data_IF_861754337584
#
_entry.id   IF_861754337584
#
_cell.length_a   1.000
_cell.length_b   1.000
_cell.length_c   1.000
_cell.angle_alpha   90.00
_cell.angle_beta   90.00
_cell.angle_gamma   90.00
#
_symmetry.space_group_name_H-M   'P 1'
#
loop_
_entity.id
_entity.type
_entity.pdbx_description
1 polymer ?
#
# COMPACT_ATOMS: atom_id res chain seq x y z
N UNK A 1 -19.35 16.07 -3.46
CA UNK A 1 -19.75 16.48 -4.42
C UNK A 1 -19.87 15.35 -5.37
N UNK A 2 -19.58 14.67 -5.72
CA UNK A 2 -19.35 13.74 -7.05
C UNK A 2 -20.96 12.60 -6.36
N UNK A 3 -20.79 12.47 -5.38
CA UNK A 3 -21.63 11.33 -4.79
C UNK A 3 -23.92 12.13 -4.56
N UNK A 4 -23.12 13.84 -3.95
CA UNK A 4 -24.05 14.36 -3.96
C UNK A 4 -25.40 14.49 -5.24
N UNK A 5 -24.56 14.71 -6.33
CA UNK A 5 -24.98 14.75 -8.00
C UNK A 5 -25.28 13.60 -8.41
N UNK A 6 -24.99 11.85 -8.10
CA UNK A 6 -25.20 11.23 -8.55
C UNK A 6 -24.10 10.79 -9.93
N UNK A 7 -23.25 11.32 -9.92
CA UNK A 7 -22.18 11.73 -10.96
C UNK A 7 -21.11 10.18 -10.67
N UNK A 8 -21.12 9.75 -9.23
CA UNK A 8 -20.49 8.73 -9.03
C UNK A 8 -21.59 7.71 -8.08
N UNK A 9 -22.13 6.24 -8.73
CA UNK A 9 -22.83 5.70 -7.51
C UNK A 9 -22.15 5.55 -6.34
N UNK A 10 -23.43 5.38 -5.56
CA UNK A 10 -22.81 5.74 -4.28
C UNK A 10 -22.16 4.87 -3.68
N UNK A 11 -22.27 3.39 -3.68
CA UNK A 11 -21.76 2.00 -3.80
C UNK A 11 -19.55 2.18 -4.29
N UNK A 12 -19.81 3.27 -5.14
CA UNK A 12 -18.07 3.53 -5.64
C UNK A 12 -17.56 4.43 -5.00
N UNK A 13 -17.96 5.19 -4.06
CA UNK A 13 -17.72 6.55 -3.41
C UNK A 13 -16.18 6.10 -2.98
N UNK A 14 -15.97 4.99 -1.89
CA UNK A 14 -15.45 4.68 -0.85
C UNK A 14 -14.40 4.22 -1.53
N UNK A 15 -14.24 3.35 -3.21
CA UNK A 15 -13.01 2.95 -3.27
C UNK A 15 -13.11 3.89 -4.21
N UNK A 16 -13.84 5.03 -5.01
CA UNK A 16 -12.83 6.32 -5.66
C UNK A 16 -12.06 7.43 -4.60
N UNK A 17 -13.12 7.29 -3.72
CA UNK A 17 -11.74 8.24 -2.74
C UNK A 17 -10.44 7.47 -1.83
N UNK A 18 -10.82 6.40 -1.88
CA UNK A 18 -9.08 5.38 -1.59
C UNK A 18 -8.33 5.26 -2.39
N UNK A 19 -9.06 5.42 -4.04
CA UNK A 19 -7.82 5.65 -5.25
C UNK A 19 -7.59 6.99 -5.60
N UNK A 20 -8.24 7.71 -5.45
CA UNK A 20 -7.92 9.32 -4.97
C UNK A 20 -6.67 9.58 -4.42
N UNK A 21 -6.99 8.98 -2.95
CA UNK A 21 -5.95 9.22 -1.97
C UNK A 21 -4.70 8.33 -2.45
N UNK A 22 -4.58 7.16 -2.35
CA UNK A 22 -3.49 6.39 -2.69
C UNK A 22 -2.74 7.05 -4.09
N UNK A 23 -3.23 7.69 -5.08
CA UNK A 23 -3.02 8.06 -6.50
C UNK A 23 -2.34 9.29 -5.99
N UNK A 24 -2.65 10.10 -5.25
CA UNK A 24 -1.95 11.62 -4.40
C UNK A 24 -0.71 10.99 -3.94
N UNK A 25 -0.68 10.52 -2.97
CA UNK A 25 0.60 9.91 -2.08
C UNK A 25 1.56 9.59 -2.98
N UNK A 26 1.34 8.60 -4.10
CA UNK A 26 2.05 7.46 -5.13
C UNK A 26 2.81 9.08 -5.44
N UNK A 27 2.14 9.91 -6.37
CA UNK A 27 2.53 10.62 -6.93
C UNK A 27 3.24 11.48 -6.51
N UNK A 28 3.10 11.87 -5.14
CA UNK A 28 4.32 12.91 -4.35
C UNK A 28 5.57 12.04 -3.87
N UNK A 29 5.05 10.95 -3.38
CA UNK A 29 6.78 10.24 -3.11
C UNK A 29 7.30 9.87 -4.56
N UNK A 30 7.18 9.87 -5.70
CA UNK A 30 7.60 9.69 -7.00
C UNK A 30 8.28 11.05 -7.18
N UNK A 31 7.75 11.94 -6.96
CA UNK A 31 7.92 13.64 -7.03
C UNK A 31 9.69 13.50 -6.36
N UNK A 32 9.49 13.26 -4.88
CA UNK A 32 10.63 13.52 -4.12
C UNK A 32 11.62 12.26 -4.25
N UNK A 33 11.27 11.02 -4.85
CA UNK A 33 12.52 9.88 -5.13
C UNK A 33 12.61 9.70 -6.13
N UNK A 34 12.11 9.71 -7.22
CA UNK A 34 12.39 9.40 -8.60
C UNK A 34 12.14 8.19 -8.80
N UNK A 35 11.87 6.80 -7.78
CA UNK A 35 11.75 5.94 -7.67
C UNK A 35 11.13 5.18 -9.14
N UNK A 36 11.52 4.03 -9.02
CA UNK A 36 10.84 3.27 -9.96
C UNK A 36 10.45 1.86 -9.98
N UNK A 37 10.54 1.25 -8.49
CA UNK A 37 10.20 0.10 -8.10
C UNK A 37 9.85 0.61 -6.66
N UNK A 38 8.49 0.07 -6.15
CA UNK A 38 7.90 0.37 -4.97
C UNK A 38 8.57 -1.55 -4.22
N UNK A 39 8.74 -1.57 -3.21
CA UNK A 39 8.45 -2.79 -2.24
C UNK A 39 7.71 -2.00 -0.73
N UNK A 40 6.39 -3.21 -0.86
CA UNK A 40 5.26 -3.11 -0.09
C UNK A 40 4.87 -3.91 1.38
N UNK A 41 4.67 -3.32 2.52
CA UNK A 41 4.21 -4.38 3.48
C UNK A 41 3.07 -3.52 4.03
N UNK A 42 2.03 -4.46 4.18
CA UNK A 42 0.89 -4.52 4.24
C UNK A 42 -0.08 -5.68 4.45
N UNK A 43 -1.60 -5.48 4.60
CA UNK A 43 -2.40 -6.26 3.91
C UNK A 43 -2.78 -6.40 2.85
N UNK A 44 -2.90 -7.77 2.19
CA UNK A 44 -3.61 -8.49 1.01
C UNK A 44 -4.55 -7.01 0.26
N UNK A 45 -5.60 -6.86 1.03
CA UNK A 45 -6.52 -5.88 0.55
C UNK A 45 -5.79 -4.68 0.04
N UNK A 46 -4.94 -4.08 0.94
CA UNK A 46 -4.43 -2.89 0.92
C UNK A 46 -3.48 -2.70 -0.44
N UNK A 47 -2.59 -3.97 -0.54
CA UNK A 47 -1.46 -4.40 -1.21
C UNK A 47 -1.81 -4.32 -2.75
N UNK A 48 -2.92 -5.02 -2.76
CA UNK A 48 -4.06 -4.92 -4.12
C UNK A 48 -4.53 -3.36 -4.53
N UNK A 49 -4.83 -2.69 -3.75
CA UNK A 49 -5.15 -1.16 -3.90
C UNK A 49 -3.27 -0.08 -4.51
N UNK A 50 -2.62 -0.63 -3.85
CA UNK A 50 -1.53 0.04 -4.04
C UNK A 50 -0.98 -0.34 -5.30
N UNK A 51 -0.85 -1.95 -5.62
CA UNK A 51 -0.14 -2.45 -7.11
C UNK A 51 -1.01 -2.40 -8.02
N UNK A 52 -2.49 -2.01 -7.95
CA UNK A 52 -3.14 -1.15 -8.59
C UNK A 52 -2.84 0.40 -9.37
N UNK A 53 -2.74 1.30 -8.51
CA UNK A 53 -1.74 2.63 -8.71
C UNK A 53 -0.34 2.32 -9.22
N UNK A 54 0.37 1.25 -8.51
CA UNK A 54 2.02 1.26 -9.25
C UNK A 54 1.73 0.81 -10.05
N UNK A 55 0.94 0.28 -11.28
CA UNK A 55 0.52 -0.07 -12.89
C UNK A 55 -0.07 1.05 -13.25
N UNK A 56 -0.62 2.01 -12.62
CA UNK A 56 -0.97 3.24 -13.33
C UNK A 56 0.38 4.08 -13.33
N UNK A 57 1.95 4.43 -12.38
CA UNK A 57 2.31 4.85 -13.09
C UNK A 57 3.32 4.16 -13.20
N UNK A 58 3.22 3.18 -14.11
CA UNK A 58 4.29 2.32 -14.71
C UNK A 58 5.72 1.74 -14.08
N UNK A 59 4.82 1.36 -12.38
CA UNK A 59 6.14 1.79 -11.50
C UNK A 59 6.24 -0.45 -11.43
N UNK A 60 7.67 -0.74 -10.94
CA UNK A 60 7.65 -1.89 -10.74
C UNK A 60 6.90 -2.04 -8.79
N UNK A 61 6.18 -3.12 -9.02
CA UNK A 61 5.45 -3.48 -7.66
C UNK A 61 5.94 -4.95 -7.08
N UNK A 62 6.67 -4.57 -5.54
CA UNK A 62 6.93 -5.95 -4.89
C UNK A 62 5.76 -5.80 -3.25
N UNK A 63 5.09 -6.96 -3.11
CA UNK A 63 4.63 -7.18 -1.75
C UNK A 63 4.88 -8.04 -0.90
N UNK A 64 5.02 -7.72 0.13
CA UNK A 64 4.98 -8.81 1.19
C UNK A 64 3.83 -8.51 2.17
N UNK A 65 2.96 -9.50 2.71
CA UNK A 65 2.11 -10.01 3.83
C UNK A 65 2.81 -10.10 5.27
N UNK A 66 2.28 -8.79 5.96
CA UNK A 66 2.71 -8.31 6.94
C UNK A 66 2.66 -9.52 7.82
N UNK A 67 1.92 -10.22 7.55
CA UNK A 67 1.48 -11.52 8.91
C UNK A 67 2.41 -12.38 8.86
N UNK A 68 3.34 -12.68 7.01
CA UNK A 68 4.22 -13.60 6.78
C UNK A 68 5.69 -13.05 7.57
N UNK A 69 5.65 -11.69 7.28
CA UNK A 69 6.52 -10.86 8.29
C UNK A 69 7.16 -10.84 9.38
N UNK A 70 6.00 -10.29 9.80
CA UNK A 70 6.09 -10.00 11.77
C UNK A 70 6.79 -11.24 12.58
N UNK A 71 5.98 -12.36 12.46
CA UNK A 71 6.88 -13.50 13.42
C UNK A 71 7.80 -13.60 13.01
N UNK A 72 8.76 -14.27 12.13
CA UNK A 72 10.37 -14.37 11.77
C UNK A 72 11.11 -13.27 12.24
N UNK A 73 10.63 -11.38 11.97
CA UNK A 73 11.32 -10.29 12.50
C UNK A 73 11.15 -10.42 13.86
N UNK A 74 9.87 -10.39 14.79
CA UNK A 74 10.05 -10.68 16.17
C UNK A 74 11.03 -11.69 16.45
N UNK A 75 11.07 -12.82 16.24
CA UNK A 75 11.79 -13.95 16.73
C UNK A 75 13.54 -13.46 16.56
N UNK A 76 13.81 -12.95 15.38
CA UNK A 76 15.15 -12.52 15.37
C UNK A 76 15.25 -11.19 16.47
N UNK A 77 14.40 -9.74 16.27
CA UNK A 77 14.80 -8.99 17.55
C UNK A 77 14.89 -9.80 19.10
N UNK A 78 14.00 -10.68 18.99
CA UNK A 78 14.02 -11.15 20.27
C UNK A 78 15.51 -12.47 20.74
N UNK A 79 16.05 -12.88 19.59
CA UNK A 79 16.88 -13.78 19.74
C UNK A 79 18.34 -12.56 20.06
N UNK A 80 18.32 -11.83 19.24
CA UNK A 80 19.49 -10.30 19.30
C UNK A 80 19.54 -9.94 20.83
N UNK A 81 18.03 -9.80 21.31
CA UNK A 81 17.65 -9.30 22.69
C UNK A 81 18.28 -10.32 23.66
N UNK A 82 18.70 -11.55 23.30
CA UNK A 82 18.55 -12.64 24.37
C UNK A 82 17.62 -13.01 24.87
N UNK A 83 16.27 -12.48 24.96
CA UNK A 83 14.80 -13.22 24.70
C UNK A 83 14.44 -14.94 24.71
N UNK A 84 15.71 -15.01 23.66
CA UNK A 84 15.28 -16.63 23.51
C UNK A 84 16.18 -17.49 24.39
N UNK A 85 15.53 -18.34 24.85
CA UNK A 85 16.14 -19.32 26.40
C UNK A 85 16.71 -20.83 25.25
#
# INVERSE_FOLDING_TARGET
>A
TQGLFARLPRASLASYLSGLLIGTEMKDALAWTGARQIIAVGSPGLLENYRRAAQSFGLVFEAHDNSALLPPALYMIARDAGLMA
#
